data_IF_699343213647
#
_entry.id   IF_699343213647
#
_cell.length_a   1.000
_cell.length_b   1.000
_cell.length_c   1.000
_cell.angle_alpha   90.00
_cell.angle_beta   90.00
_cell.angle_gamma   90.00
#
_symmetry.space_group_name_H-M   'P 1'
#
loop_
_entity.id
_entity.type
_entity.pdbx_description
1 polymer ?
#
# COMPACT_ATOMS: atom_id res chain seq x y z
N UNK A 1 26.82 4.97 -3.16
CA UNK A 1 26.88 5.26 -1.72
C UNK A 1 25.41 6.10 -1.20
N UNK A 2 25.06 6.93 -2.39
CA UNK A 2 24.28 7.71 -1.24
C UNK A 2 22.57 7.59 -0.84
N UNK A 3 22.13 6.05 -1.73
CA UNK A 3 20.86 5.68 -1.43
C UNK A 3 21.10 5.05 0.11
N UNK A 4 21.91 3.85 0.24
CA UNK A 4 22.16 3.17 1.94
C UNK A 4 22.43 4.70 3.13
N UNK A 5 22.96 5.55 2.74
CA UNK A 5 22.72 6.74 3.61
C UNK A 5 22.12 7.26 3.81
N UNK A 6 20.91 7.65 3.14
CA UNK A 6 19.70 7.88 3.07
C UNK A 6 18.54 7.31 3.71
N UNK A 7 19.06 6.40 3.32
CA UNK A 7 18.07 4.70 4.00
C UNK A 7 18.01 4.56 5.48
N UNK A 8 19.68 4.59 5.86
CA UNK A 8 19.80 4.61 7.15
C UNK A 8 19.42 6.24 8.34
N UNK A 9 19.87 7.51 7.40
CA UNK A 9 18.94 8.46 8.00
C UNK A 9 17.67 8.50 8.31
N UNK A 10 16.74 7.96 7.06
CA UNK A 10 15.79 7.65 7.76
C UNK A 10 14.67 7.02 8.67
N UNK A 11 15.89 5.68 8.55
CA UNK A 11 15.05 4.92 9.51
C UNK A 11 15.56 5.34 10.95
N UNK A 12 16.41 6.41 11.39
CA UNK A 12 17.26 7.43 12.66
C UNK A 12 15.83 7.76 12.37
N UNK A 13 15.38 8.89 11.70
CA UNK A 13 14.37 9.68 12.01
C UNK A 13 12.81 9.24 12.31
N UNK A 14 12.74 7.94 11.88
CA UNK A 14 11.36 7.34 11.96
C UNK A 14 11.43 6.65 13.51
N UNK A 15 12.74 5.99 14.06
CA UNK A 15 13.20 5.76 15.29
C UNK A 15 13.10 6.73 16.34
N UNK A 16 13.12 7.71 16.41
CA UNK A 16 13.16 9.30 16.95
C UNK A 16 11.60 9.33 17.04
N UNK A 17 10.81 9.54 15.70
CA UNK A 17 9.32 9.50 15.60
C UNK A 17 8.53 8.27 16.18
N UNK A 18 8.90 7.20 17.23
CA UNK A 18 7.98 6.44 17.44
C UNK A 18 6.52 6.93 17.81
N UNK A 19 6.63 7.96 18.48
CA UNK A 19 5.00 8.21 18.88
C UNK A 19 4.17 8.45 17.78
N UNK A 20 4.37 9.58 16.62
CA UNK A 20 4.04 8.88 15.15
C UNK A 20 3.46 8.12 14.99
N UNK A 21 4.04 7.28 14.64
CA UNK A 21 4.19 5.63 14.03
C UNK A 21 2.99 5.02 14.82
N UNK A 22 3.61 5.22 16.11
CA UNK A 22 1.98 4.18 16.85
C UNK A 22 0.86 5.15 17.05
N UNK A 23 0.39 6.89 16.56
CA UNK A 23 -0.51 7.50 16.29
C UNK A 23 -0.95 6.86 14.95
N UNK A 24 -0.13 7.03 13.66
CA UNK A 24 -0.25 6.89 12.22
C UNK A 24 -0.91 4.80 12.35
N UNK A 25 -0.90 4.57 13.13
CA UNK A 25 -1.15 2.93 13.43
C UNK A 25 -2.55 3.17 14.11
N UNK A 26 -2.92 3.30 14.98
CA UNK A 26 -4.25 3.21 15.65
C UNK A 26 -5.33 4.34 14.90
N UNK A 27 -4.80 5.36 14.30
CA UNK A 27 -5.63 5.89 13.00
C UNK A 27 -6.11 5.01 12.53
N UNK A 28 -5.26 4.05 11.55
CA UNK A 28 -5.25 2.70 10.49
C UNK A 28 -5.88 1.99 10.81
N UNK A 29 -5.76 1.95 12.28
CA UNK A 29 -6.88 0.33 13.32
C UNK A 29 -7.77 1.04 13.50
N UNK A 30 -8.62 2.81 14.00
CA UNK A 30 -9.64 3.09 13.99
C UNK A 30 -10.29 2.83 12.92
N UNK A 31 -10.03 3.50 11.57
CA UNK A 31 -10.24 3.66 10.26
C UNK A 31 -10.40 1.83 9.32
N UNK A 32 -9.51 0.56 10.06
CA UNK A 32 -10.10 -0.60 9.39
C UNK A 32 -11.29 -0.90 10.22
N UNK A 33 -11.71 -0.71 11.46
CA UNK A 33 -13.21 -1.31 11.96
C UNK A 33 -14.05 -0.44 11.34
N UNK A 34 -14.10 0.14 10.42
CA UNK A 34 -15.69 0.40 9.43
C UNK A 34 -15.68 -0.61 8.43
N UNK A 35 -15.57 -1.45 8.15
CA UNK A 35 -15.12 -2.55 7.38
C UNK A 35 -15.03 -3.82 8.22
N UNK A 36 -14.30 -3.80 9.13
CA UNK A 36 -14.07 -4.96 10.01
C UNK A 36 -15.76 -5.42 10.95
N UNK A 37 -16.33 -3.95 11.66
CA UNK A 37 -17.32 -4.28 12.38
C UNK A 37 -18.51 -4.90 11.41
N UNK A 38 -18.98 -4.38 10.44
CA UNK A 38 -19.85 -4.82 9.64
C UNK A 38 -19.93 -6.57 9.42
N UNK A 39 -18.30 -6.79 9.00
CA UNK A 39 -18.00 -8.03 8.41
C UNK A 39 -18.61 -8.55 9.60
N UNK A 40 -18.05 -8.54 10.72
CA UNK A 40 -17.93 -9.30 12.24
C UNK A 40 -18.96 -9.86 12.43
N UNK A 41 -20.18 -8.55 12.43
CA UNK A 41 -21.26 -9.20 12.33
C UNK A 41 -22.32 -10.03 11.24
N UNK A 42 -21.61 -9.46 10.59
CA UNK A 42 -22.08 -10.12 9.47
C UNK A 42 -21.79 -11.73 9.42
N UNK A 43 -20.64 -12.64 10.09
CA UNK A 43 -20.20 -13.56 9.96
C UNK A 43 -20.68 -14.44 11.63
N UNK A 44 -20.87 -13.50 12.43
CA UNK A 44 -21.69 -14.12 13.42
C UNK A 44 -23.05 -14.41 13.43
N UNK A 45 -23.77 -13.37 12.81
CA UNK A 45 -25.06 -14.22 12.46
C UNK A 45 -25.37 -15.25 11.75
N UNK A 46 -24.40 -15.34 10.69
CA UNK A 46 -23.97 -16.50 9.83
C UNK A 46 -23.43 -17.45 10.78
N UNK A 47 -22.59 -17.22 11.67
CA UNK A 47 -22.44 -18.69 12.60
C UNK A 47 -23.13 -19.01 13.63
N UNK A 48 -23.91 -17.81 14.11
CA UNK A 48 -25.12 -18.08 14.65
C UNK A 48 -25.85 -19.24 15.03
N UNK A 49 -26.07 -19.37 13.28
CA UNK A 49 -27.29 -19.98 12.61
C UNK A 49 -26.80 -21.72 12.28
N UNK A 50 -25.51 -22.15 12.64
CA UNK A 50 -24.48 -23.11 11.82
C UNK A 50 -23.97 -23.50 12.95
N UNK A 51 -23.40 -25.26 12.62
CA UNK A 51 -22.00 -24.90 13.41
C UNK A 51 -21.18 -25.05 12.46
N UNK A 52 -20.96 -24.42 11.78
CA UNK A 52 -19.77 -23.83 10.93
C UNK A 52 -18.77 -23.18 11.22
N UNK A 53 -19.16 -22.66 12.66
CA UNK A 53 -18.05 -22.21 13.37
C UNK A 53 -17.09 -23.34 14.06
N UNK A 54 -17.94 -24.15 14.54
CA UNK A 54 -16.95 -25.61 14.91
C UNK A 54 -15.85 -26.27 13.95
N UNK A 55 -16.55 -26.47 12.74
CA UNK A 55 -15.89 -26.45 11.13
C UNK A 55 -15.06 -25.89 10.96
N UNK A 56 -14.98 -24.27 11.23
CA UNK A 56 -13.83 -23.34 10.40
C UNK A 56 -12.99 -23.48 11.80
N UNK A 57 -13.11 -24.08 13.13
CA UNK A 57 -11.85 -23.88 13.59
C UNK A 57 -11.15 -25.52 13.85
N UNK A 58 -11.74 -25.97 13.03
CA UNK A 58 -10.67 -27.21 12.49
C UNK A 58 -10.51 -27.24 10.98
N UNK A 59 -10.79 -27.14 10.29
CA UNK A 59 -10.78 -26.65 8.91
C UNK A 59 -11.54 -25.62 7.92
N UNK A 60 -11.23 -25.19 6.77
CA UNK A 60 -12.06 -24.11 6.00
C UNK A 60 -13.10 -24.95 5.52
N UNK A 61 -14.41 -25.19 6.00
CA UNK A 61 -15.67 -25.30 5.47
C UNK A 61 -16.33 -24.52 4.53
N UNK A 62 -15.51 -25.00 3.09
CA UNK A 62 -16.52 -24.06 1.64
C UNK A 62 -17.48 -24.61 1.60
N UNK A 63 -18.42 -25.12 2.33
CA UNK A 63 -20.06 -25.55 1.52
C UNK A 63 -20.09 -24.19 2.37
N UNK A 64 -20.35 -23.46 3.75
CA UNK A 64 -21.04 -22.83 4.32
C UNK A 64 -20.48 -21.70 3.87
N UNK A 65 -19.02 -21.39 2.98
CA UNK A 65 -18.51 -20.16 2.62
C UNK A 65 -19.51 -20.13 1.55
N UNK A 66 -19.42 -20.80 0.24
CA UNK A 66 -20.30 -20.78 -1.09
C UNK A 66 -21.29 -20.56 -0.37
N UNK A 67 -22.25 -20.89 0.59
CA UNK A 67 -23.57 -20.40 0.60
C UNK A 67 -23.49 -19.00 1.59
N UNK A 68 -22.59 -18.19 2.11
CA UNK A 68 -22.48 -17.25 3.00
C UNK A 68 -22.32 -16.54 1.46
N UNK A 69 -21.43 -16.30 0.48
CA UNK A 69 -21.38 -15.32 -0.31
C UNK A 69 -22.27 -15.62 -1.13
N UNK A 70 -22.89 -16.53 -1.29
CA UNK A 70 -24.37 -16.62 -2.58
C UNK A 70 -24.92 -16.03 -2.30
N UNK A 71 -25.47 -16.23 -0.77
CA UNK A 71 -26.05 -15.01 0.52
C UNK A 71 -26.23 -13.70 -0.10
N UNK A 72 -25.07 -13.17 -0.10
CA UNK A 72 -24.07 -12.40 0.45
C UNK A 72 -24.73 -11.48 -0.47
N UNK A 73 -24.80 -9.70 0.26
CA UNK A 73 -24.66 -8.32 -0.71
C UNK A 73 -23.93 -7.65 -0.08
N UNK A 74 -23.19 -7.00 -1.24
CA UNK A 74 -22.23 -5.67 -0.94
C UNK A 74 -20.96 -6.18 -0.29
N UNK A 75 -20.37 -5.75 1.11
CA UNK A 75 -19.80 -6.49 1.55
C UNK A 75 -19.11 -7.83 1.77
N UNK A 76 -20.36 -8.55 2.20
CA UNK A 76 -20.12 -10.01 2.49
C UNK A 76 -19.54 -10.77 0.99
N UNK A 77 -20.08 -10.07 0.07
CA UNK A 77 -19.48 -10.70 -0.76
C UNK A 77 -18.22 -10.93 -1.27
N UNK A 78 -17.37 -10.03 -0.61
CA UNK A 78 -16.41 -9.96 -1.49
C UNK A 78 -15.12 -10.76 -0.07
N UNK A 79 -15.56 -11.56 0.77
CA UNK A 79 -15.17 -12.61 1.79
C UNK A 79 -14.82 -13.54 1.13
N UNK A 80 -13.56 -14.68 0.90
CA UNK A 80 -13.09 -15.13 0.15
C UNK A 80 -11.97 -15.81 0.82
N UNK A 81 -11.22 -17.66 0.16
CA UNK A 81 -10.30 -17.87 1.49
C UNK A 81 -9.17 -17.08 0.41
N UNK A 82 -8.70 -16.63 -0.20
CA UNK A 82 -7.93 -16.12 -1.34
C UNK A 82 -7.95 -14.42 -0.53
N UNK A 83 -8.72 -14.26 0.31
CA UNK A 83 -8.63 -12.81 1.02
C UNK A 83 -7.51 -12.73 2.81
N UNK A 84 -6.91 -13.96 2.35
CA UNK A 84 -6.16 -14.64 3.58
C UNK A 84 -5.03 -15.62 3.06
N UNK A 85 -3.54 -15.08 3.16
CA UNK A 85 -2.22 -16.01 3.04
C UNK A 85 -1.51 -15.57 1.51
N UNK A 86 -0.66 -16.30 0.91
CA UNK A 86 -0.44 -15.87 0.20
C UNK A 86 -0.47 -15.51 -1.23
N UNK A 87 -1.74 -16.42 -1.44
CA UNK A 87 -2.24 -15.83 -2.79
C UNK A 87 -3.29 -14.86 -2.50
N UNK A 88 -3.30 -14.31 -1.34
CA UNK A 88 -3.95 -13.03 -1.36
C UNK A 88 -3.31 -11.58 -1.61
N UNK A 89 -2.39 -11.30 -1.19
CA UNK A 89 -1.45 -10.84 -1.70
C UNK A 89 -0.81 -10.68 -3.29
N UNK A 90 -0.49 -11.71 -3.69
CA UNK A 90 -0.33 -12.19 -5.31
C UNK A 90 -1.22 -11.70 -6.34
N UNK A 91 -2.89 -11.64 -5.40
CA UNK A 91 -4.05 -11.80 -6.71
C UNK A 91 -4.20 -10.37 -6.73
N UNK A 92 -4.17 -9.25 -5.53
CA UNK A 92 -4.38 -8.33 -5.29
C UNK A 92 -3.18 -7.27 -6.10
N UNK A 93 -2.24 -7.96 -5.88
CA UNK A 93 -1.13 -7.60 -6.86
C UNK A 93 -0.97 -7.41 -8.43
N UNK A 94 -1.34 -8.68 -8.39
CA UNK A 94 -2.02 -8.87 -10.05
C UNK A 94 -3.31 -7.98 -10.35
N UNK A 95 -4.00 -8.23 -9.62
CA UNK A 95 -5.60 -7.62 -9.73
C UNK A 95 -5.13 -5.42 -10.18
N UNK A 96 -4.53 -5.31 -9.54
CA UNK A 96 -4.09 -4.00 -9.49
C UNK A 96 -3.30 -3.40 -10.50
N UNK A 97 -2.30 -4.32 -11.29
CA UNK A 97 -1.20 -4.68 -12.63
C UNK A 97 -1.73 -4.50 -13.48
N UNK A 98 -3.15 -5.65 -13.44
CA UNK A 98 -4.18 -5.45 -14.72
C UNK A 98 -5.24 -4.68 -14.93
N UNK A 99 -5.75 -3.36 -13.56
CA UNK A 99 -6.68 -2.65 -13.60
C UNK A 99 -7.87 -3.59 -13.87
N UNK A 100 -7.54 -4.37 -13.08
CA UNK A 100 -9.21 -5.03 -12.41
C UNK A 100 -9.80 -4.21 -11.30
N UNK A 101 -10.82 -3.30 -11.64
CA UNK A 101 -11.06 -2.66 -10.91
C UNK A 101 -12.98 -3.06 -10.73
N UNK A 102 -13.07 -3.41 -11.41
CA UNK A 102 -14.38 -4.08 -11.86
C UNK A 102 -15.00 -5.15 -11.48
N UNK A 103 -15.89 -5.00 -10.71
CA UNK A 103 -16.03 -6.07 -9.25
C UNK A 103 -16.14 -5.97 -8.24
N UNK A 104 -15.73 -4.66 -7.62
CA UNK A 104 -15.93 -4.33 -5.93
C UNK A 104 -17.12 -3.62 -5.93
N UNK A 105 -17.77 -4.16 -5.11
CA UNK A 105 -18.77 -3.15 -4.17
C UNK A 105 -18.58 -1.85 -3.90
N UNK A 106 -19.59 -0.90 -3.75
CA UNK A 106 -19.95 0.36 -3.80
C UNK A 106 -19.24 0.72 -2.59
N UNK A 107 -19.80 -0.19 -1.85
CA UNK A 107 -19.40 0.30 -0.21
C UNK A 107 -17.79 0.56 0.07
N UNK A 108 -17.25 -0.59 -0.54
CA UNK A 108 -15.77 -0.89 -0.70
C UNK A 108 -15.11 0.82 -1.10
N UNK A 109 -15.75 0.84 -2.27
CA UNK A 109 -14.90 1.92 -3.39
C UNK A 109 -15.42 3.31 -1.95
N UNK A 110 -16.69 3.19 -1.51
CA UNK A 110 -16.74 4.58 -0.65
C UNK A 110 -15.38 4.55 0.55
N UNK A 111 -15.38 3.59 0.80
CA UNK A 111 -13.87 3.11 2.26
C UNK A 111 -13.14 3.83 1.36
N UNK A 112 -12.60 2.83 0.46
CA UNK A 112 -11.25 3.30 -0.23
C UNK A 112 -10.86 4.75 -0.79
N UNK A 113 -11.95 4.90 -0.83
CA UNK A 113 -12.24 7.27 -1.37
C UNK A 113 -12.05 7.45 -0.41
N UNK A 114 -12.12 7.45 0.91
CA UNK A 114 -12.53 8.16 1.95
C UNK A 114 -10.97 7.63 2.30
N UNK A 115 -10.61 6.76 2.29
CA UNK A 115 -9.30 6.34 3.36
C UNK A 115 -7.83 6.64 2.51
N UNK A 116 -8.16 7.33 0.90
CA UNK A 116 -7.22 8.15 0.33
C UNK A 116 -6.87 9.47 0.70
N UNK A 117 -8.46 9.89 1.08
CA UNK A 117 -8.57 11.51 1.53
C UNK A 117 -7.52 11.33 3.15
N UNK A 118 -8.14 10.35 3.85
CA UNK A 118 -7.02 10.19 4.93
C UNK A 118 -5.72 10.26 4.94
N UNK A 119 -5.51 9.57 3.80
CA UNK A 119 -4.05 9.10 3.60
C UNK A 119 -3.06 10.72 3.23
N UNK A 120 -3.84 11.32 2.11
CA UNK A 120 -3.76 12.35 1.82
C UNK A 120 -3.40 13.46 2.81
N UNK A 121 -3.97 13.23 3.65
CA UNK A 121 -4.28 14.36 4.97
C UNK A 121 -3.06 14.30 5.96
N UNK A 122 -2.92 12.43 6.17
CA UNK A 122 -1.55 12.32 7.03
C UNK A 122 -0.29 12.42 6.44
N UNK A 123 -0.30 12.05 5.07
CA UNK A 123 0.88 12.55 4.33
C UNK A 123 1.40 14.06 4.78
N UNK A 124 0.19 14.74 4.63
CA UNK A 124 0.91 16.34 4.96
C UNK A 124 1.41 16.78 6.34
N UNK A 125 1.07 16.36 7.27
CA UNK A 125 1.17 16.17 8.93
C UNK A 125 2.82 15.34 8.71
N UNK A 126 3.01 14.17 8.52
CA UNK A 126 4.20 13.08 8.57
C UNK A 126 5.40 14.33 7.85
N UNK A 127 4.92 14.62 6.94
CA UNK A 127 6.27 15.55 5.80
C UNK A 127 6.44 16.78 6.61
N UNK A 128 5.42 17.18 7.37
CA UNK A 128 5.61 18.14 7.77
C UNK A 128 6.63 18.08 8.75
N UNK A 129 6.10 17.18 9.68
CA UNK A 129 7.23 16.70 11.25
C UNK A 129 8.29 15.98 10.82
N UNK A 130 8.57 15.97 10.19
CA UNK A 130 9.82 15.34 9.76
C UNK A 130 10.78 16.76 8.76
N UNK A 131 10.52 17.59 7.91
CA UNK A 131 10.73 19.07 7.63
C UNK A 131 11.49 19.60 8.50
N UNK A 132 10.83 19.48 9.91
CA UNK A 132 11.07 20.99 10.89
C UNK A 132 12.16 19.93 11.97
N UNK A 133 12.54 18.56 11.93
CA UNK A 133 13.09 17.66 12.67
C UNK A 133 12.26 17.37 13.78
N UNK A 134 13.25 16.04 14.23
CA UNK A 134 11.70 15.56 15.40
C UNK A 134 12.37 15.59 16.73
N UNK A 135 11.79 16.62 16.85
CA UNK A 135 12.11 17.01 18.92
C UNK A 135 11.25 16.12 19.79
N UNK A 136 9.92 16.23 19.43
CA UNK A 136 9.13 15.02 19.66
C UNK A 136 7.87 15.20 19.33
N UNK A 137 6.49 13.97 19.50
CA UNK A 137 5.43 14.71 18.47
C UNK A 137 4.44 14.94 19.08
N UNK A 138 3.63 15.61 18.32
CA UNK A 138 3.00 16.89 19.03
C UNK A 138 1.65 17.34 17.87
N UNK A 139 0.86 16.48 18.22
CA UNK A 139 -0.57 16.80 17.85
C UNK A 139 -0.93 17.74 16.85
N UNK A 140 -1.10 18.79 17.51
CA UNK A 140 -1.09 20.28 16.90
C UNK A 140 -0.31 20.54 15.71
N UNK A 141 0.90 20.36 15.51
CA UNK A 141 1.78 20.64 14.78
C UNK A 141 1.59 19.75 13.56
N UNK A 142 1.39 18.47 13.67
CA UNK A 142 0.93 17.14 12.79
C UNK A 142 -0.32 17.93 12.11
N UNK A 143 -1.10 17.85 12.82
CA UNK A 143 -3.00 18.66 12.02
C UNK A 143 -2.45 20.02 11.67
N UNK A 144 -1.36 20.85 11.96
CA UNK A 144 -1.42 21.86 11.29
C UNK A 144 0.04 21.76 10.00
N UNK A 145 0.62 21.11 9.70
CA UNK A 145 1.15 20.58 8.54
C UNK A 145 0.08 19.41 7.56
N UNK A 146 -1.06 18.69 8.63
CA UNK A 146 -1.80 17.81 7.44
C UNK A 146 -2.49 18.80 6.91
N UNK A 147 -3.31 20.07 7.59
CA UNK A 147 -4.51 20.90 7.29
C UNK A 147 -3.77 21.54 5.93
N UNK A 148 -2.39 22.59 6.31
CA UNK A 148 -1.59 23.14 5.43
C UNK A 148 -1.30 22.79 3.49
N UNK A 149 -0.89 21.32 4.22
CA UNK A 149 -0.48 21.00 2.84
C UNK A 149 -1.47 20.02 2.20
N UNK A 150 -2.41 19.44 2.64
CA UNK A 150 -3.71 18.89 1.79
C UNK A 150 -4.51 19.28 1.36
N UNK A 151 -4.74 20.60 0.61
CA UNK A 151 -5.21 20.74 -0.39
C UNK A 151 -4.25 20.54 -1.91
N UNK A 152 -3.02 20.58 -1.89
CA UNK A 152 -1.86 20.63 -2.87
C UNK A 152 -1.54 19.06 -2.69
N UNK A 153 -1.21 18.05 -2.06
CA UNK A 153 -1.38 17.04 -1.51
C UNK A 153 -2.59 16.35 -2.41
N UNK A 154 -3.84 16.94 -2.70
CA UNK A 154 -5.13 16.15 -2.75
C UNK A 154 -5.07 16.47 -4.53
N UNK A 155 -5.24 17.97 -4.49
CA UNK A 155 -4.41 18.12 -6.10
C UNK A 155 -3.38 17.00 -6.70
N UNK A 156 -2.17 16.82 -6.00
CA UNK A 156 -1.16 16.32 -6.59
C UNK A 156 -1.90 14.15 -6.92
N UNK A 157 -2.89 13.85 -5.60
CA UNK A 157 -3.42 12.57 -5.99
C UNK A 157 -4.03 12.77 -6.62
N UNK A 158 -4.85 13.77 -7.51
CA UNK A 158 -5.80 13.44 -8.50
C UNK A 158 -4.76 13.29 -9.46
N UNK A 159 -3.95 14.20 -9.80
CA UNK A 159 -3.32 14.03 -10.80
C UNK A 159 -2.51 13.31 -11.02
N UNK A 160 -1.83 12.36 -10.19
CA UNK A 160 -1.50 11.11 -9.81
C UNK A 160 -2.45 10.06 -10.61
N UNK A 161 -3.75 10.20 -10.64
CA UNK A 161 -4.75 8.95 -10.63
C UNK A 161 -4.91 9.23 -11.98
N UNK A 162 -5.32 10.34 -12.70
CA UNK A 162 -5.21 10.70 -13.97
C UNK A 162 -4.35 9.54 -14.84
N UNK A 163 -2.48 9.83 -14.49
CA UNK A 163 -1.84 9.31 -15.29
C UNK A 163 -1.15 7.98 -14.95
N UNK A 164 -1.88 7.10 -13.59
CA UNK A 164 -2.22 5.49 -13.01
C UNK A 164 -3.30 5.20 -13.74
N UNK A 165 -4.31 5.78 -14.15
CA UNK A 165 -5.55 5.34 -15.02
C UNK A 165 -4.95 5.25 -16.86
N UNK A 166 -4.87 6.73 -17.22
CA UNK A 166 -3.85 6.67 -18.55
C UNK A 166 -2.83 5.66 -18.95
N UNK A 167 -1.81 5.29 -18.13
CA UNK A 167 -1.29 4.68 -17.65
C UNK A 167 -1.57 2.61 -17.90
N UNK A 168 -2.37 2.95 -17.03
CA UNK A 168 -3.55 1.72 -16.74
C UNK A 168 -4.33 1.16 -18.28
N UNK A 169 -4.26 2.30 -18.87
CA UNK A 169 -5.88 1.78 -19.92
C UNK A 169 -4.93 1.51 -21.02
N UNK A 170 -4.10 2.26 -21.57
CA UNK A 170 -3.26 2.37 -22.14
C UNK A 170 -2.19 1.43 -23.02
N UNK A 171 -1.07 1.61 -21.67
CA UNK A 171 0.01 0.75 -21.56
C UNK A 171 -0.22 -0.36 -21.53
N UNK A 172 -0.79 -0.64 -20.19
CA UNK A 172 -0.99 -2.50 -19.77
C UNK A 172 -1.34 -3.78 -20.82
N UNK A 173 -2.92 -2.87 -21.62
CA UNK A 173 -3.19 -3.65 -22.94
C UNK A 173 -2.05 -3.96 -23.91
N UNK A 174 -1.58 -2.38 -24.25
CA UNK A 174 -0.54 -2.96 -25.18
C UNK A 174 0.60 -3.81 -24.60
N UNK A 175 0.90 -3.92 -23.58
CA UNK A 175 1.88 -4.90 -23.38
C UNK A 175 1.50 -6.54 -23.01
N UNK A 176 -0.03 -6.67 -22.51
CA UNK A 176 -0.48 -8.09 -22.82
C UNK A 176 -0.81 -8.49 -23.94
N UNK A 177 -1.22 -7.67 -25.30
CA UNK A 177 -1.61 -8.13 -26.49
C UNK A 177 0.23 -8.82 -26.50
N UNK A 178 1.16 -7.97 -26.57
CA UNK A 178 2.47 -7.94 -26.73
C UNK A 178 3.24 -9.57 -26.79
N UNK A 179 2.48 -9.37 -25.32
CA UNK A 179 2.76 -10.64 -24.45
C UNK A 179 1.81 -11.92 -25.24
N UNK A 180 0.99 -11.65 -25.52
CA UNK A 180 -0.01 -12.77 -26.00
C UNK A 180 0.10 -13.25 -27.32
N UNK A 181 0.99 -12.12 -28.43
CA UNK A 181 1.25 -12.63 -29.28
C UNK A 181 2.87 -13.17 -29.37
N UNK A 182 3.30 -13.53 -28.18
CA UNK A 182 4.89 -14.24 -28.27
C UNK A 182 4.07 -15.97 -27.52
N UNK A 183 3.27 -15.74 -26.91
CA UNK A 183 2.25 -16.92 -26.36
C UNK A 183 1.45 -17.67 -27.63
N UNK A 184 1.05 -17.09 -28.67
CA UNK A 184 0.07 -17.47 -29.60
C UNK A 184 1.55 -18.74 -30.64
N UNK A 185 2.33 -18.22 -30.76
CA UNK A 185 3.54 -18.44 -31.73
C UNK A 185 4.38 -19.60 -31.33
N UNK A 186 4.25 -19.78 -29.63
CA UNK A 186 5.24 -20.47 -29.25
C UNK A 186 4.42 -21.97 -29.17
N UNK A 187 5.30 -23.04 -29.12
CA UNK A 187 4.92 -24.63 -28.64
C UNK A 187 4.27 -25.18 -27.55
N UNK A 188 5.08 -24.43 -26.51
CA UNK A 188 4.90 -24.43 -25.06
C UNK A 188 4.14 -23.39 -24.38
N UNK A 189 3.98 -23.83 -23.60
CA UNK A 189 3.15 -22.79 -22.36
C UNK A 189 4.31 -21.17 -21.63
N UNK A 190 5.76 -22.18 -21.59
CA UNK A 190 6.81 -21.43 -20.89
C UNK A 190 7.15 -19.65 -21.27
N UNK A 191 7.20 -19.90 -22.93
CA UNK A 191 7.37 -18.44 -23.44
C UNK A 191 6.41 -17.65 -23.02
N UNK A 192 4.67 -17.99 -23.14
CA UNK A 192 3.51 -17.29 -22.89
C UNK A 192 3.94 -16.38 -21.11
N UNK A 193 4.38 -18.01 -20.58
CA UNK A 193 4.86 -17.32 -18.81
C UNK A 193 5.73 -16.54 -18.50
N UNK A 194 6.71 -16.56 -19.72
CA UNK A 194 7.77 -15.31 -19.00
C UNK A 194 7.80 -13.76 -19.83
N UNK A 195 7.06 -14.13 -20.98
CA UNK A 195 6.54 -12.38 -22.07
C UNK A 195 5.40 -12.25 -21.11
N UNK A 196 4.62 -12.71 -19.88
CA UNK A 196 3.27 -11.88 -18.97
C UNK A 196 4.24 -11.45 -18.07
N UNK A 197 5.54 -12.10 -17.42
CA UNK A 197 6.16 -11.88 -16.58
C UNK A 197 6.77 -10.68 -16.63
N UNK A 198 7.39 -10.52 -18.12
CA UNK A 198 7.97 -9.21 -18.43
C UNK A 198 6.89 -8.25 -18.67
N UNK A 199 6.03 -8.30 -19.33
CA UNK A 199 4.87 -7.40 -19.16
C UNK A 199 4.36 -6.95 -18.04
N UNK A 200 4.11 -7.50 -16.93
CA UNK A 200 4.10 -7.41 -15.56
C UNK A 200 4.60 -6.38 -14.76
N UNK A 201 6.20 -7.00 -15.24
CA UNK A 201 6.92 -5.78 -14.36
C UNK A 201 7.53 -4.73 -15.27
N UNK A 202 7.61 -4.66 -16.61
CA UNK A 202 7.37 -3.23 -17.11
C UNK A 202 6.15 -2.48 -16.70
N UNK A 203 5.17 -2.82 -16.57
CA UNK A 203 4.13 -2.24 -16.33
C UNK A 203 4.39 -2.00 -14.85
N UNK A 204 4.90 -2.68 -13.70
CA UNK A 204 4.84 -2.25 -12.55
C UNK A 204 5.90 -1.09 -12.17
N UNK A 205 7.02 -1.58 -13.48
CA UNK A 205 8.21 -0.69 -13.56
C UNK A 205 7.70 1.51 -13.41
N UNK A 206 7.06 1.22 -14.59
CA UNK A 206 6.09 2.71 -14.81
C UNK A 206 5.90 3.18 -13.68
N UNK A 207 4.87 2.16 -13.27
CA UNK A 207 3.73 2.91 -12.09
C UNK A 207 4.55 2.96 -10.79
N UNK A 208 6.07 2.41 -10.57
CA UNK A 208 6.87 2.61 -9.65
C UNK A 208 7.66 3.98 -9.82
N UNK A 209 7.85 4.28 -11.26
CA UNK A 209 8.58 5.02 -11.53
C UNK A 209 7.48 6.89 -11.23
N UNK A 210 6.08 6.61 -11.52
CA UNK A 210 4.93 7.92 -12.11
C UNK A 210 4.91 8.03 -9.91
N UNK A 211 4.75 6.78 -9.33
CA UNK A 211 4.65 6.88 -7.86
C UNK A 211 6.08 7.62 -7.13
N UNK A 212 7.13 7.09 -7.82
CA UNK A 212 8.45 8.17 -7.14
C UNK A 212 8.03 9.43 -7.29
N UNK A 213 7.63 10.13 -8.97
CA UNK A 213 7.54 11.39 -9.45
C UNK A 213 6.68 11.60 -8.27
N UNK A 214 5.65 11.57 -7.65
CA UNK A 214 4.42 12.07 -7.00
C UNK A 214 5.28 12.28 -5.61
N UNK A 215 5.95 11.32 -5.34
CA UNK A 215 6.23 11.43 -4.06
C UNK A 215 7.52 12.53 -3.66
N UNK A 216 8.04 12.55 -5.08
CA UNK A 216 8.94 13.22 -5.10
C UNK A 216 8.49 15.03 -5.16
N UNK A 217 7.44 15.08 -5.69
CA UNK A 217 6.69 16.48 -5.75
C UNK A 217 5.97 16.97 -4.38
N UNK A 218 5.70 16.02 -3.25
CA UNK A 218 5.31 16.33 -2.21
C UNK A 218 6.16 16.40 -1.41
N UNK A 219 7.48 15.93 -0.95
CA UNK A 219 8.66 16.30 -0.72
C UNK A 219 8.82 17.42 -0.92
N UNK A 220 9.02 17.78 -2.10
CA UNK A 220 9.56 19.34 -3.07
C UNK A 220 8.43 20.84 -2.35
N UNK A 221 6.92 20.27 -1.89
CA UNK A 221 6.33 21.05 -2.04
C UNK A 221 6.27 21.61 -0.51
N UNK A 222 7.08 20.80 0.30
CA UNK A 222 7.02 20.64 1.57
C UNK A 222 8.35 21.81 2.03
N UNK A 223 9.94 20.93 1.00
CA UNK A 223 10.44 21.80 1.22
C UNK A 223 10.90 22.96 1.28
N UNK A 224 9.94 23.53 0.05
CA UNK A 224 9.72 24.77 -0.82
C UNK A 224 8.49 25.49 -0.36
N UNK A 225 8.14 25.14 0.54
CA UNK A 225 6.63 25.99 1.03
C UNK A 225 5.81 26.25 -0.38
N UNK A 226 5.45 25.59 -1.49
CA UNK A 226 5.20 25.77 -2.68
C UNK A 226 3.44 25.04 -2.67
N UNK A 227 3.00 25.72 -3.36
CA UNK A 227 1.43 25.42 -3.48
C UNK A 227 0.91 25.15 -4.41
N UNK A 228 1.75 25.48 -5.57
CA UNK A 228 0.99 24.97 -7.52
C UNK A 228 1.65 23.65 -7.17
N UNK A 229 0.49 22.91 -7.56
CA UNK A 229 0.75 21.49 -7.79
C UNK A 229 1.63 21.10 -9.14
N UNK A 230 1.18 21.62 -10.23
CA UNK A 230 2.41 21.47 -11.82
C UNK A 230 3.82 21.44 -11.66
N UNK A 231 3.96 22.88 -11.04
CA UNK A 231 5.28 23.36 -10.69
C UNK A 231 6.16 22.08 -10.11
N UNK A 232 5.47 21.70 -8.95
CA UNK A 232 5.84 20.64 -7.94
C UNK A 232 6.15 19.32 -8.57
N UNK A 233 5.28 18.94 -9.83
CA UNK A 233 5.13 17.51 -9.82
C UNK A 233 5.92 17.49 -11.65
N UNK A 234 6.58 18.77 -12.29
CA UNK A 234 7.11 18.90 -12.91
C UNK A 234 8.76 19.39 -12.49
N UNK A 235 8.98 19.46 -10.87
CA UNK A 235 10.30 20.05 -10.47
C UNK A 235 10.45 18.25 -9.92
N UNK A 236 9.64 17.51 -9.24
CA UNK A 236 9.78 15.72 -8.71
C UNK A 236 10.26 15.38 -9.95
N UNK A 237 9.36 15.21 -11.65
CA UNK A 237 10.31 14.75 -12.58
C UNK A 237 11.36 14.87 -13.45
N UNK A 238 11.63 15.97 -13.12
CA UNK A 238 13.25 16.70 -13.08
C UNK A 238 14.19 16.06 -12.18
N UNK A 239 13.41 15.73 -11.23
CA UNK A 239 14.44 15.40 -10.04
C UNK A 239 14.90 14.03 -10.49
N UNK A 240 13.30 13.27 -10.71
CA UNK A 240 13.72 11.88 -11.10
C UNK A 240 14.73 11.26 -11.96
N UNK A 241 14.19 12.16 -13.18
CA UNK A 241 14.93 12.17 -14.28
C UNK A 241 16.79 12.49 -14.34
N UNK A 242 16.93 13.60 -13.47
CA UNK A 242 18.64 13.89 -12.76
C UNK A 242 19.06 12.62 -12.54
N UNK A 243 18.13 12.04 -11.61
CA UNK A 243 18.60 11.21 -10.53
C UNK A 243 18.23 9.98 -10.68
N UNK A 244 18.10 9.17 -11.56
CA UNK A 244 17.24 7.97 -11.72
C UNK A 244 17.78 7.22 -11.15
N UNK A 245 19.53 6.94 -10.40
CA UNK A 245 19.87 5.41 -9.68
C UNK A 245 19.91 6.02 -8.61
N UNK A 246 19.64 7.05 -7.62
CA UNK A 246 19.40 7.46 -6.52
C UNK A 246 18.27 7.71 -5.95
N UNK A 247 17.53 8.04 -6.88
CA UNK A 247 15.83 8.16 -6.69
C UNK A 247 15.02 6.88 -6.88
N UNK A 248 15.11 5.93 -7.72
CA UNK A 248 14.15 4.36 -7.86
C UNK A 248 15.58 3.61 -7.31
N UNK A 249 16.88 3.65 -7.26
CA UNK A 249 17.52 3.20 -6.45
C UNK A 249 17.20 3.05 -4.78
N UNK A 250 16.85 3.88 -4.49
CA UNK A 250 16.78 4.05 -2.91
C UNK A 250 14.73 3.71 -2.71
N UNK A 251 13.84 4.49 -3.98
CA UNK A 251 12.51 4.14 -3.77
C UNK A 251 12.46 2.08 -3.98
N UNK A 252 13.05 1.66 -4.74
CA UNK A 252 13.02 -0.14 -4.75
C UNK A 252 13.71 -0.70 -3.78
N UNK A 253 14.95 -0.16 -3.21
CA UNK A 253 15.52 -0.70 -1.72
C UNK A 253 14.40 -0.55 -0.55
N UNK A 254 13.49 0.60 -0.59
CA UNK A 254 12.13 0.38 0.66
C UNK A 254 11.24 -0.29 0.13
N UNK A 255 11.08 -0.33 -1.09
CA UNK A 255 9.63 -1.79 -1.66
C UNK A 255 10.04 -3.15 -1.26
N UNK A 256 11.37 -3.25 -1.74
CA UNK A 256 12.45 -4.79 -0.92
C UNK A 256 11.92 -4.97 0.34
N UNK A 257 12.22 -3.55 1.62
CA UNK A 257 12.30 -3.85 2.50
C UNK A 257 10.65 -4.11 3.38
N UNK A 258 9.76 -3.36 2.20
CA UNK A 258 8.09 -3.74 2.43
C UNK A 258 7.98 -5.20 2.23
N UNK A 259 8.19 -5.95 1.02
CA UNK A 259 8.32 -7.09 0.52
C UNK A 259 8.61 -7.99 1.42
N UNK A 260 10.08 -7.85 2.14
CA UNK A 260 11.31 -8.66 2.98
C UNK A 260 9.94 -8.72 4.42
N UNK A 261 9.31 -7.60 4.76
CA UNK A 261 8.10 -7.33 5.75
C UNK A 261 6.76 -8.39 5.72
N UNK A 262 6.59 -8.27 4.32
CA UNK A 262 5.25 -9.28 3.75
C UNK A 262 5.22 -10.28 3.76
N UNK A 263 6.89 -10.81 3.53
CA UNK A 263 7.21 -12.40 3.45
C UNK A 263 7.58 -13.09 4.98
N UNK A 264 8.21 -12.27 5.72
CA UNK A 264 8.01 -12.77 7.14
C UNK A 264 6.74 -13.01 7.97
N UNK A 265 5.46 -12.04 7.53
CA UNK A 265 4.09 -11.82 7.63
C UNK A 265 3.70 -13.47 7.53
N UNK A 266 4.17 -13.52 6.44
CA UNK A 266 3.59 -14.69 5.78
C UNK A 266 3.69 -16.24 6.48
N UNK A 267 5.14 -16.06 6.59
CA UNK A 267 6.15 -17.34 6.77
C UNK A 267 6.12 -17.70 7.79
N UNK A 268 5.73 -16.43 8.90
CA UNK A 268 5.21 -16.46 10.52
C UNK A 268 3.75 -17.51 10.39
N UNK A 269 3.10 -16.73 10.16
CA UNK A 269 1.77 -17.12 10.23
C UNK A 269 1.19 -18.56 9.61
N UNK A 270 2.03 -19.16 8.72
CA UNK A 270 1.45 -20.53 8.09
C UNK A 270 2.23 -21.36 9.07
N UNK A 271 3.51 -21.32 9.59
CA UNK A 271 4.70 -21.94 10.60
C UNK A 271 3.68 -22.23 11.59
N UNK A 272 3.08 -21.01 12.42
CA UNK A 272 1.89 -20.86 13.81
C UNK A 272 1.13 -21.95 13.59
N UNK A 273 1.13 -23.36 14.01
CA UNK A 273 -0.09 -23.56 14.36
C UNK A 273 -0.21 -24.06 15.78
N UNK A 274 -0.96 -22.83 16.10
CA UNK A 274 -0.91 -23.11 17.84
C UNK A 274 -2.40 -22.78 17.87
N UNK A 275 -3.50 -24.41 17.78
CA UNK A 275 -4.68 -24.68 18.58
C UNK A 275 -5.14 -23.86 19.50
N UNK A 276 -6.14 -23.40 19.30
CA UNK A 276 -6.82 -22.64 20.80
C UNK A 276 -6.28 -21.20 20.44
N UNK A 277 -6.94 -20.65 21.71
CA UNK A 277 -7.26 -19.22 22.26
C UNK A 277 -5.82 -18.36 22.24
N UNK A 278 -4.69 -18.93 22.85
CA UNK A 278 -3.30 -19.24 22.96
C UNK A 278 -2.77 -18.70 21.02
N UNK A 279 -3.39 -19.06 20.04
CA UNK A 279 -2.86 -19.36 18.34
C UNK A 279 -3.75 -18.17 18.13
N UNK A 280 -4.92 -17.49 18.25
CA UNK A 280 -5.40 -16.41 18.08
C UNK A 280 -5.36 -14.98 18.75
N UNK A 281 -4.56 -15.08 19.75
CA UNK A 281 -3.83 -13.97 20.48
C UNK A 281 -2.60 -13.91 19.80
N UNK A 282 -1.95 -14.68 19.43
CA UNK A 282 -0.64 -14.23 18.69
C UNK A 282 -0.60 -14.09 17.21
N UNK A 283 -1.99 -14.85 16.83
CA UNK A 283 -1.91 -13.93 15.40
C UNK A 283 -2.17 -13.32 15.28
N UNK A 284 -3.12 -12.55 16.29
CA UNK A 284 -3.49 -11.33 16.19
C UNK A 284 -2.49 -10.29 17.03
N UNK A 285 -1.78 -10.70 17.43
CA UNK A 285 -0.09 -9.81 18.19
C UNK A 285 0.28 -9.60 16.78
N UNK A 286 0.74 -10.47 16.04
CA UNK A 286 1.46 -10.79 14.81
C UNK A 286 1.31 -10.08 13.76
N UNK A 287 -0.14 -9.90 13.57
CA UNK A 287 -1.29 -8.85 12.59
C UNK A 287 -0.64 -7.42 12.83
N UNK A 288 -0.90 -7.10 14.52
CA UNK A 288 -0.96 -5.73 14.59
C UNK A 288 0.57 -5.43 14.45
N UNK A 289 1.70 -6.01 14.55
CA UNK A 289 3.04 -5.57 14.37
C UNK A 289 3.28 -5.50 13.21
N UNK A 290 2.72 -6.43 12.16
CA UNK A 290 3.00 -6.06 11.14
C UNK A 290 2.27 -4.80 10.33
N UNK A 291 1.07 -4.67 10.35
CA UNK A 291 0.29 -3.35 10.66
C UNK A 291 1.09 -2.06 10.95
N UNK A 292 1.48 -2.06 12.71
CA UNK A 292 2.60 -1.20 12.70
C UNK A 292 4.00 -0.90 12.15
N UNK A 293 4.13 -2.40 11.86
CA UNK A 293 5.56 -2.07 10.63
C UNK A 293 5.62 -1.29 9.36
N UNK A 294 4.16 -1.58 8.73
CA UNK A 294 3.75 -1.05 7.80
C UNK A 294 3.47 0.64 7.69
N UNK A 295 2.77 0.88 8.70
CA UNK A 295 3.12 2.55 8.99
C UNK A 295 4.50 3.02 9.60
N UNK A 296 5.23 2.31 10.28
CA UNK A 296 7.19 2.54 10.19
C UNK A 296 7.57 3.11 8.69
N UNK A 297 6.88 1.73 7.64
CA UNK A 297 7.77 1.82 6.64
C UNK A 297 7.05 2.86 5.67
N UNK A 298 6.25 3.39 5.85
CA UNK A 298 5.47 4.34 5.11
C UNK A 298 6.20 5.66 5.49
N UNK A 299 6.09 5.91 6.76
CA UNK A 299 7.52 7.02 7.78
C UNK A 299 8.87 6.98 7.23
N UNK A 300 9.05 5.74 7.27
CA UNK A 300 10.65 5.64 6.49
C UNK A 300 10.65 6.05 5.06
N UNK A 301 9.79 5.55 4.45
CA UNK A 301 10.12 6.22 2.58
C UNK A 301 10.02 7.41 3.46
N UNK A 302 8.88 8.41 3.65
CA UNK A 302 9.27 9.56 3.46
C UNK A 302 10.07 10.26 3.74
N UNK A 303 11.14 9.84 5.12
CA UNK A 303 12.15 10.38 5.64
C UNK A 303 12.98 10.12 5.07
N UNK A 304 13.12 9.03 4.15
CA UNK A 304 14.30 9.11 3.36
C UNK A 304 14.29 9.48 1.94
N UNK A 305 13.22 9.78 1.71
CA UNK A 305 13.11 10.60 -0.01
C UNK A 305 13.54 12.03 0.45
N UNK A 306 13.21 12.92 2.00
CA UNK A 306 12.93 13.84 2.47
C UNK A 306 14.68 14.19 2.24
N UNK A 307 15.32 13.41 2.79
CA UNK A 307 16.87 13.20 3.46
C UNK A 307 17.93 13.54 2.11
N UNK A 308 17.27 12.58 0.72
CA UNK A 308 17.68 12.10 -0.17
C UNK A 308 17.51 13.55 -1.19
N UNK A 309 16.53 14.42 -1.12
CA UNK A 309 15.65 15.89 -2.19
C UNK A 309 16.74 16.76 -1.12
N UNK A 310 17.19 16.80 0.59
CA UNK A 310 18.07 17.54 0.78
C UNK A 310 19.41 17.29 0.48
N UNK A 311 20.16 16.23 0.10
CA UNK A 311 21.14 15.96 -0.51
C UNK A 311 21.72 16.78 -1.45
N UNK A 312 20.94 16.80 -2.53
CA UNK A 312 20.61 17.19 -4.07
C UNK A 312 20.06 18.94 -4.22
N UNK A 313 20.33 19.51 -2.62
CA UNK A 313 19.37 20.66 -2.94
C UNK A 313 21.18 21.62 -3.21
N UNK A 314 21.08 22.81 -4.06
CA UNK A 314 22.40 23.83 -4.32
C UNK A 314 21.86 24.56 -2.88
#
# INVERSE_FOLDING_TARGET
MIAPLNILQGFKTVRSAGRLVVFLYLVNLGFSMVLAVPMHNSLADSFGRSRAGENMAREFDFLWWQEYRDRGRGLSSTFGPSVIGRGALLNNLEGLLQMKLVGFPAEFLVVFLIYILLRTFLAGGILHLFREGVPEFNLRRFLDGSLGYFPSFLGLTLLSWVLFFSVGFVLVPKLDEAAQRISASALTELPGFWAGLAASLAAGLVFLLIQAVFDYARVKIVLEERRNIFRAFGEGLVFVLKHPLASLGLYLSLCVAGLVLSVLYVLLKENAAFPGWGGVLLAFTWQQLFVLGLAGLRCWTYASELHLARYFRP
#
